data_IF_137282339123
#
_entry.id   IF_137282339123
#
_cell.length_a   1.000
_cell.length_b   1.000
_cell.length_c   1.000
_cell.angle_alpha   90.00
_cell.angle_beta   90.00
_cell.angle_gamma   90.00
#
_symmetry.space_group_name_H-M   'P 1'
#
loop_
_entity.id
_entity.type
_entity.pdbx_description
1 polymer ?
#
# COMPACT_ATOMS: atom_id res chain seq x y z
N UNK A 1 4.94 12.93 1.09
CA UNK A 1 4.22 12.38 0.05
C UNK A 1 3.45 11.22 0.68
N UNK A 2 2.37 10.34 0.45
CA UNK A 2 2.18 9.30 0.79
C UNK A 2 3.04 8.17 0.98
N UNK A 3 4.19 7.66 0.01
CA UNK A 3 5.67 6.77 -0.09
C UNK A 3 6.20 7.18 1.29
N UNK A 4 6.91 8.50 1.33
CA UNK A 4 7.65 8.75 2.38
C UNK A 4 7.00 8.23 4.21
N UNK A 5 5.66 9.12 4.01
CA UNK A 5 4.86 8.45 5.02
C UNK A 5 5.54 6.76 5.51
N UNK A 6 4.98 5.88 4.89
CA UNK A 6 5.66 4.70 5.19
C UNK A 6 6.74 3.96 5.27
N UNK A 7 8.25 5.41 4.73
CA UNK A 7 9.29 4.92 5.41
C UNK A 7 9.83 5.47 7.09
N UNK A 8 8.85 6.45 6.92
CA UNK A 8 8.68 7.02 8.68
C UNK A 8 8.14 5.92 9.50
N UNK A 9 7.17 4.97 9.05
CA UNK A 9 6.83 4.00 9.76
C UNK A 9 7.68 2.43 10.15
N UNK A 10 7.83 2.79 9.15
CA UNK A 10 9.34 1.56 8.89
C UNK A 10 9.98 1.91 9.77
N UNK A 11 10.45 3.29 9.90
CA UNK A 11 12.10 3.63 10.70
C UNK A 11 11.74 3.76 11.77
N UNK A 12 10.16 4.21 12.67
CA UNK A 12 9.85 3.74 13.64
C UNK A 12 9.23 2.70 14.21
N UNK A 13 9.55 1.57 13.59
CA UNK A 13 9.19 0.16 13.96
C UNK A 13 8.29 -0.05 14.23
N UNK A 14 7.16 0.65 13.56
CA UNK A 14 5.63 0.51 13.27
C UNK A 14 4.82 -0.28 11.92
N UNK A 15 5.74 -0.56 11.18
CA UNK A 15 5.38 -1.24 9.90
C UNK A 15 7.03 -2.00 9.52
N UNK A 16 6.54 -3.21 9.30
CA UNK A 16 7.26 -4.20 8.66
C UNK A 16 8.12 -3.50 6.99
N UNK A 17 9.16 -3.77 6.70
CA UNK A 17 9.64 -3.30 5.22
C UNK A 17 8.87 -3.86 4.31
N UNK A 18 8.73 -4.86 4.18
CA UNK A 18 7.89 -5.45 3.05
C UNK A 18 6.69 -4.94 3.24
N UNK A 19 5.77 -4.91 3.87
CA UNK A 19 4.39 -4.57 3.95
C UNK A 19 4.71 -2.63 3.70
N UNK A 20 5.53 -1.87 3.89
CA UNK A 20 5.62 -0.89 3.55
C UNK A 20 5.84 -0.65 2.28
N UNK A 21 6.98 -1.50 1.39
CA UNK A 21 7.39 -1.35 0.12
C UNK A 21 5.59 -1.85 -0.86
N UNK A 22 5.03 -3.14 -0.22
CA UNK A 22 3.85 -3.38 -1.31
C UNK A 22 3.24 -2.15 -1.32
N UNK A 23 2.43 -1.75 -0.04
CA UNK A 23 1.34 -0.30 0.13
C UNK A 23 2.42 1.01 -1.26
N UNK A 24 3.57 1.11 -0.68
CA UNK A 24 4.27 2.13 -1.60
C UNK A 24 3.83 1.78 -2.84
N UNK A 25 4.21 0.23 -3.52
CA UNK A 25 3.72 -0.07 -4.71
C UNK A 25 2.30 0.30 -5.43
N UNK A 26 1.33 -0.01 -4.37
CA UNK A 26 -0.16 0.66 -3.96
C UNK A 26 -0.19 2.42 -4.66
N UNK A 27 0.38 2.76 -3.92
CA UNK A 27 -0.03 4.24 -3.80
C UNK A 27 0.74 4.90 -5.26
N UNK A 28 1.94 4.15 -5.86
CA UNK A 28 2.04 4.29 -7.83
C UNK A 28 0.95 3.68 -8.61
N UNK A 29 0.56 2.39 -8.28
CA UNK A 29 -0.45 2.31 -9.36
C UNK A 29 -1.27 3.13 -9.03
N UNK A 30 -2.23 3.50 -8.25
CA UNK A 30 -3.27 4.44 -7.44
C UNK A 30 -3.04 6.02 -8.61
N UNK A 31 -1.60 6.03 -8.49
CA UNK A 31 -1.28 7.52 -9.59
C UNK A 31 -1.49 7.26 -10.69
N UNK A 32 -0.98 6.00 -11.11
CA UNK A 32 -1.57 5.66 -12.65
C UNK A 32 -2.93 5.69 -13.19
N UNK A 33 -3.48 4.96 -12.09
CA UNK A 33 -5.16 5.40 -12.30
C UNK A 33 -5.91 5.89 -12.07
N UNK A 34 -5.51 7.20 -11.56
CA UNK A 34 -6.04 8.20 -11.50
C UNK A 34 -5.48 9.40 -12.38
N UNK A 35 -4.28 9.46 -12.89
CA UNK A 35 -3.91 10.49 -14.01
C UNK A 35 -4.50 10.26 -15.48
N UNK A 36 -5.46 9.34 -15.91
CA UNK A 36 -5.50 9.09 -17.27
C UNK A 36 -5.15 8.94 -18.07
N UNK A 37 -3.67 9.28 -18.18
CA UNK A 37 -2.94 9.88 -19.26
C UNK A 37 -2.30 8.51 -20.19
N UNK A 38 -2.38 7.20 -19.29
CA UNK A 38 -2.01 6.14 -19.57
C UNK A 38 -3.19 5.05 -19.55
N UNK A 39 -3.73 4.12 -20.22
CA UNK A 39 -4.62 3.38 -20.04
C UNK A 39 -4.27 2.51 -19.20
N UNK A 40 -5.46 2.27 -17.95
CA UNK A 40 -4.68 1.21 -17.09
C UNK A 40 -5.13 -0.04 -17.55
N UNK A 41 -3.62 -0.77 -17.13
CA UNK A 41 -3.69 -2.41 -17.39
C UNK A 41 -4.14 -2.93 -16.67
N UNK A 42 -5.76 -3.99 -17.05
CA UNK A 42 -6.44 -4.34 -16.15
C UNK A 42 -5.51 -5.61 -15.51
N UNK A 43 -5.12 -6.40 -16.22
CA UNK A 43 -4.52 -7.99 -15.74
C UNK A 43 -3.63 -7.34 -14.08
N UNK A 44 -2.60 -6.27 -14.15
CA UNK A 44 -2.83 -5.25 -13.34
C UNK A 44 -3.33 -5.26 -12.18
N UNK A 45 -4.70 -4.65 -12.72
CA UNK A 45 -5.73 -4.74 -11.65
C UNK A 45 -6.40 -5.42 -10.78
N UNK A 46 -6.58 -7.06 -11.65
CA UNK A 46 -6.92 -8.03 -11.39
C UNK A 46 -6.20 -8.56 -10.31
N UNK A 47 -4.25 -8.60 -10.83
CA UNK A 47 -3.68 -9.70 -9.65
C UNK A 47 -3.62 -8.67 -8.31
N UNK A 48 -4.00 -7.18 -8.18
CA UNK A 48 -4.05 -6.43 -7.14
C UNK A 48 -5.47 -7.20 -6.54
N UNK A 49 -6.31 -7.26 -6.97
CA UNK A 49 -7.85 -7.94 -6.81
C UNK A 49 -7.45 -9.21 -6.08
N UNK A 50 -6.74 -10.06 -6.82
CA UNK A 50 -6.90 -11.25 -6.42
C UNK A 50 -5.67 -11.82 -5.44
N UNK A 51 -4.48 -10.99 -5.40
CA UNK A 51 -3.25 -11.49 -4.81
C UNK A 51 -2.85 -10.24 -3.37
N UNK A 52 -3.18 -8.98 -3.75
CA UNK A 52 -2.53 -7.65 -2.97
C UNK A 52 -3.69 -7.28 -1.99
N UNK A 53 -5.03 -7.66 -1.74
CA UNK A 53 -6.51 -6.74 -1.10
C UNK A 53 -5.94 -7.43 0.41
N UNK A 54 -5.50 -8.50 0.93
CA UNK A 54 -4.51 -9.08 1.80
C UNK A 54 -3.71 -8.16 2.68
N UNK A 55 -2.85 -7.36 1.83
CA UNK A 55 -2.08 -6.35 2.51
C UNK A 55 -2.72 -4.96 2.68
N UNK A 56 -3.78 -4.63 2.29
CA UNK A 56 -4.46 -3.71 3.14
C UNK A 56 -5.31 -4.21 4.21
N UNK A 57 -5.66 -5.08 4.19
CA UNK A 57 -5.98 -5.71 5.44
C UNK A 57 -5.05 -5.87 6.91
N UNK A 58 -3.92 -6.41 6.59
CA UNK A 58 -2.48 -6.61 7.06
C UNK A 58 -2.26 -5.13 7.56
N UNK A 59 -2.16 -4.19 7.07
CA UNK A 59 -2.06 -2.69 7.53
C UNK A 59 -3.01 -2.24 7.94
N UNK A 60 -4.19 -2.49 8.29
CA UNK A 60 -4.96 -1.91 9.21
C UNK A 60 -5.15 -2.84 10.37
N UNK A 61 -4.85 -4.47 10.47
CA UNK A 61 -4.52 -4.82 11.71
C UNK A 61 -2.84 -3.84 12.54
N UNK A 62 -2.14 -3.53 11.59
CA UNK A 62 -0.79 -2.85 12.67
C UNK A 62 -1.15 -1.75 12.71
N UNK A 63 -2.00 -0.98 12.26
CA UNK A 63 -2.35 0.42 12.56
C UNK A 63 -3.40 0.64 13.80
N UNK A 64 -4.17 -0.44 13.73
CA UNK A 64 -5.33 -0.55 15.24
C UNK A 64 -4.52 -0.97 16.30
N UNK A 65 -3.55 -2.05 15.92
CA UNK A 65 -2.15 -2.32 17.08
C UNK A 65 -1.60 -1.41 17.68
N UNK A 66 -1.00 -0.24 16.59
CA UNK A 66 -0.75 0.73 17.29
C UNK A 66 -1.65 1.88 18.61
N UNK A 67 -2.45 2.32 17.59
CA UNK A 67 -3.70 3.22 18.62
C UNK A 67 -4.49 2.65 19.53
N UNK A 68 -3.95 1.06 20.32
CA UNK A 68 -4.45 0.60 21.27
C UNK A 68 -6.11 0.07 21.06
N UNK A 69 -6.73 0.11 20.00
CA UNK A 69 -7.69 0.00 19.75
C UNK A 69 -8.45 -1.82 19.65
#
# INVERSE_FOLDING_TARGET
SSREAFDLLVTAGLLSADLANKLKAMVGFRNIAVHDYQSVNLDIVRQIIEKHLTDFKLFTKEVMGILEF
#
